data_IF_549000760401
#
_entry.id   IF_549000760401
#
_cell.length_a   1.000
_cell.length_b   1.000
_cell.length_c   1.000
_cell.angle_alpha   90.00
_cell.angle_beta   90.00
_cell.angle_gamma   90.00
#
_symmetry.space_group_name_H-M   'P 1'
#
loop_
_entity.id
_entity.type
_entity.pdbx_description
1 polymer ?
#
# COMPACT_ATOMS: atom_id res chain seq x y z
N UNK A 1 63.71 -5.35 -26.15
CA UNK A 1 62.42 -4.23 -27.17
C UNK A 1 61.59 -5.33 -26.82
N UNK A 2 60.43 -5.16 -25.89
CA UNK A 2 58.88 -5.29 -26.49
C UNK A 2 58.50 -4.87 -25.17
N UNK A 3 57.29 -3.44 -24.88
CA UNK A 3 56.62 -3.38 -23.78
C UNK A 3 55.37 -4.60 -24.20
N UNK A 4 54.63 -3.95 -22.97
CA UNK A 4 52.87 -4.53 -22.37
C UNK A 4 52.68 -5.29 -21.83
N UNK A 5 51.91 -5.26 -20.67
CA UNK A 5 51.13 -4.26 -20.11
C UNK A 5 50.69 -4.29 -18.87
N UNK A 6 50.48 -3.72 -17.83
CA UNK A 6 50.05 -3.60 -16.75
C UNK A 6 48.36 -4.05 -16.68
N UNK A 7 48.22 -4.75 -16.12
CA UNK A 7 46.65 -5.08 -15.70
C UNK A 7 46.64 -4.96 -14.11
N UNK A 8 46.41 -3.58 -13.67
CA UNK A 8 45.87 -3.23 -12.37
C UNK A 8 44.22 -3.44 -12.19
N UNK A 9 43.64 -4.74 -11.70
CA UNK A 9 42.26 -5.51 -11.47
C UNK A 9 41.28 -4.09 -10.35
N UNK A 10 41.49 -3.27 -10.53
CA UNK A 10 40.52 -2.54 -9.56
C UNK A 10 39.17 -2.97 -9.60
N UNK A 11 39.44 -3.92 -8.09
CA UNK A 11 38.24 -4.31 -7.29
C UNK A 11 37.48 -3.07 -7.01
N UNK A 12 36.27 -2.52 -7.50
CA UNK A 12 35.70 -1.50 -7.32
C UNK A 12 34.78 -2.85 -6.57
N UNK A 13 34.74 -3.18 -5.08
CA UNK A 13 33.55 -3.17 -4.45
C UNK A 13 32.76 -2.27 -4.22
N UNK A 14 31.80 -2.27 -5.38
CA UNK A 14 30.14 -1.88 -5.05
C UNK A 14 29.76 -1.92 -3.68
N UNK A 15 29.71 -0.79 -3.34
CA UNK A 15 28.48 -1.32 -1.88
C UNK A 15 27.23 -1.08 -2.59
N UNK A 16 27.16 -2.57 -2.94
CA UNK A 16 25.55 -2.61 -2.58
C UNK A 16 25.04 -2.70 -1.44
N UNK A 17 24.27 -1.73 -1.06
CA UNK A 17 23.52 -1.56 0.44
C UNK A 17 22.91 -2.26 0.18
N UNK A 18 22.69 -3.45 0.59
CA UNK A 18 21.65 -4.26 0.65
C UNK A 18 20.62 -3.87 1.79
N UNK A 19 20.02 -3.06 1.18
CA UNK A 19 19.26 -2.08 2.03
C UNK A 19 18.08 -3.39 2.84
N UNK A 20 18.15 -4.35 3.47
CA UNK A 20 17.23 -5.54 4.68
C UNK A 20 16.17 -4.67 5.14
N UNK A 21 15.66 -5.31 4.02
CA UNK A 21 14.06 -5.00 4.72
C UNK A 21 14.06 -5.32 6.45
N UNK A 22 13.57 -4.84 7.08
CA UNK A 22 12.72 -5.05 8.11
C UNK A 22 11.28 -4.85 8.77
N UNK A 23 11.19 -5.87 9.17
CA UNK A 23 9.49 -5.43 10.30
C UNK A 23 9.61 -4.94 11.12
N UNK A 24 8.76 -3.99 11.54
CA UNK A 24 8.10 -3.40 12.90
C UNK A 24 6.98 -3.51 13.05
N UNK A 25 6.71 -3.38 14.22
CA UNK A 25 5.20 -3.68 14.56
C UNK A 25 4.32 -2.18 14.81
N UNK A 26 3.46 -2.52 14.51
CA UNK A 26 2.46 -0.53 14.61
C UNK A 26 2.56 0.24 13.46
N UNK A 27 2.87 1.61 13.89
CA UNK A 27 2.94 2.61 12.65
C UNK A 27 3.98 2.92 13.04
N UNK A 28 4.89 3.94 11.65
CA UNK A 28 5.99 4.72 11.49
C UNK A 28 5.93 5.70 12.25
N UNK A 29 6.99 5.86 12.85
CA UNK A 29 7.36 7.18 14.13
C UNK A 29 6.82 8.78 13.42
N UNK A 30 7.53 8.65 12.33
CA UNK A 30 7.01 10.44 11.33
C UNK A 30 5.74 10.04 10.41
N UNK A 31 4.79 9.58 10.57
CA UNK A 31 3.46 9.26 9.82
C UNK A 31 2.68 10.88 9.76
N UNK A 32 2.37 11.38 10.83
CA UNK A 32 2.56 12.89 10.85
C UNK A 32 2.80 13.70 10.36
N UNK A 33 4.21 13.77 9.67
CA UNK A 33 4.99 14.41 8.85
C UNK A 33 5.13 14.36 7.18
N UNK A 34 4.97 12.81 7.19
CA UNK A 34 5.01 12.13 5.55
C UNK A 34 3.95 11.35 4.94
N UNK A 35 3.94 11.95 3.79
CA UNK A 35 2.47 11.54 3.28
C UNK A 35 2.36 9.84 2.63
N UNK A 36 0.93 9.57 2.88
CA UNK A 36 0.78 8.05 2.90
C UNK A 36 0.06 7.64 1.55
N UNK A 37 0.35 6.80 0.51
CA UNK A 37 -0.41 6.35 -0.34
C UNK A 37 -1.74 5.57 0.27
N UNK A 38 -3.02 5.68 -0.05
CA UNK A 38 -3.97 4.89 -0.18
C UNK A 38 -4.40 4.71 -1.60
N UNK A 39 -4.44 2.80 -1.44
CA UNK A 39 -4.27 2.75 -3.09
C UNK A 39 -5.84 2.05 -3.36
N UNK A 40 -6.78 2.96 -4.51
CA UNK A 40 -7.70 2.83 -5.18
C UNK A 40 -7.81 1.18 -5.71
N UNK A 41 -9.37 0.86 -5.89
CA UNK A 41 -9.07 -0.53 -6.62
C UNK A 41 -9.05 -0.57 -7.76
N UNK A 42 -8.68 -0.70 -8.83
CA UNK A 42 -8.42 -1.10 -9.95
C UNK A 42 -9.24 -1.74 -10.97
N UNK A 43 -9.84 -1.20 -11.75
CA UNK A 43 -10.49 -2.54 -12.85
C UNK A 43 -9.44 -3.24 -13.94
N UNK A 44 -10.31 -4.43 -13.90
CA UNK A 44 -9.83 -5.32 -15.18
C UNK A 44 -10.18 -4.86 -16.47
N UNK A 45 -9.82 -4.44 -16.94
CA UNK A 45 -10.01 -4.47 -18.63
C UNK A 45 -10.48 -5.84 -19.25
N UNK A 46 -12.11 -5.89 -19.41
CA UNK A 46 -12.59 -7.16 -19.91
C UNK A 46 -12.46 -7.12 -21.82
N UNK A 47 -11.89 -8.12 -22.42
CA UNK A 47 -11.67 -8.47 -23.80
C UNK A 47 -13.03 -9.01 -24.22
N UNK A 48 -13.28 -8.94 -25.53
CA UNK A 48 -14.04 -9.58 -26.10
C UNK A 48 -13.59 -11.27 -26.55
N UNK A 49 -12.21 -11.45 -26.12
CA UNK A 49 -11.74 -12.84 -26.48
C UNK A 49 -11.61 -13.73 -25.24
N UNK A 50 -12.33 -12.86 -23.98
CA UNK A 50 -12.28 -13.78 -22.83
C UNK A 50 -13.28 -14.27 -22.78
N UNK A 51 -12.90 -15.66 -21.72
CA UNK A 51 -14.32 -16.87 -21.43
C UNK A 51 -14.92 -16.10 -20.95
N UNK A 52 -16.75 -16.49 -21.07
CA UNK A 52 -18.11 -15.81 -20.57
C UNK A 52 -18.04 -16.00 -19.39
N UNK A 53 -17.02 -16.83 -18.16
CA UNK A 53 -17.09 -17.20 -17.18
C UNK A 53 -16.12 -16.04 -16.41
N UNK A 54 -14.50 -15.69 -17.00
CA UNK A 54 -14.18 -14.71 -16.47
C UNK A 54 -14.58 -13.50 -17.21
N UNK A 55 -15.26 -13.14 -18.37
CA UNK A 55 -15.99 -11.95 -18.44
C UNK A 55 -16.81 -11.78 -17.07
N UNK A 56 -17.84 -13.02 -16.64
CA UNK A 56 -18.62 -12.40 -15.63
C UNK A 56 -18.06 -12.66 -14.11
N UNK A 57 -16.90 -12.74 -14.24
CA UNK A 57 -15.89 -12.75 -12.71
C UNK A 57 -15.40 -11.49 -12.76
N UNK A 58 -14.81 -10.81 -13.51
CA UNK A 58 -14.36 -9.72 -13.64
C UNK A 58 -15.46 -7.83 -13.90
N UNK A 59 -16.34 -8.58 -14.15
CA UNK A 59 -17.64 -7.83 -14.36
C UNK A 59 -18.20 -7.56 -12.74
N UNK A 60 -17.94 -8.56 -11.97
CA UNK A 60 -18.57 -8.50 -10.36
C UNK A 60 -17.37 -7.97 -9.70
N UNK A 61 -15.98 -8.20 -10.06
CA UNK A 61 -14.71 -7.79 -9.59
C UNK A 61 -15.01 -5.91 -9.78
N UNK A 62 -14.80 -5.80 -10.68
CA UNK A 62 -14.97 -4.21 -10.93
C UNK A 62 -16.44 -3.84 -10.55
N UNK A 63 -17.03 -4.26 -10.36
CA UNK A 63 -18.75 -3.24 -9.57
C UNK A 63 -18.32 -3.47 -7.93
N UNK A 64 -17.51 -4.61 -7.35
CA UNK A 64 -16.77 -4.37 -6.25
C UNK A 64 -15.85 -3.22 -5.97
N UNK A 65 -14.83 -2.58 -6.75
CA UNK A 65 -13.90 -1.91 -7.26
C UNK A 65 -14.34 -0.52 -7.04
N UNK A 66 -15.15 -0.46 -7.99
CA UNK A 66 -16.20 0.72 -8.06
C UNK A 66 -16.65 1.63 -6.50
N UNK A 67 -17.46 0.21 -5.99
CA UNK A 67 -18.18 0.68 -4.84
C UNK A 67 -17.07 0.90 -3.55
N UNK A 68 -15.96 0.02 -3.95
CA UNK A 68 -14.88 0.39 -2.82
C UNK A 68 -14.16 1.40 -2.84
N UNK A 69 -13.94 2.31 -4.32
CA UNK A 69 -13.39 3.85 -4.09
C UNK A 69 -14.01 4.79 -4.30
N UNK A 70 -15.39 4.35 -4.17
CA UNK A 70 -16.61 5.71 -3.40
C UNK A 70 -16.26 5.51 -2.23
N UNK A 71 -16.24 4.20 -1.28
CA UNK A 71 -16.32 4.43 0.20
C UNK A 71 -14.70 4.42 0.59
N UNK A 72 -13.80 4.59 0.12
CA UNK A 72 -12.09 4.87 0.36
C UNK A 72 -12.24 6.28 0.72
N UNK A 73 -12.62 7.10 -0.91
CA UNK A 73 -12.81 8.24 -1.06
C UNK A 73 -13.37 8.87 0.25
N UNK A 74 -14.51 8.70 1.38
CA UNK A 74 -15.28 9.29 2.06
C UNK A 74 -14.33 8.66 3.14
N UNK A 75 -13.80 7.57 3.42
CA UNK A 75 -12.97 7.27 4.79
C UNK A 75 -12.25 7.61 4.80
N UNK A 76 -11.60 7.82 4.14
CA UNK A 76 -10.01 8.22 3.93
C UNK A 76 -9.79 9.84 4.43
N UNK A 77 -11.12 10.51 4.11
CA UNK A 77 -10.91 12.27 4.76
C UNK A 77 -10.76 12.40 6.53
N UNK A 78 -11.39 11.04 6.63
CA UNK A 78 -10.88 10.96 8.64
C UNK A 78 -9.38 10.58 8.65
N UNK A 79 -8.65 10.31 7.97
CA UNK A 79 -7.46 10.28 7.84
C UNK A 79 -6.68 11.13 8.58
N UNK A 80 -5.74 11.50 9.50
CA UNK A 80 -5.53 12.89 9.85
C UNK A 80 -4.54 13.91 9.32
N UNK A 81 -3.36 13.27 8.53
CA UNK A 81 -2.22 13.27 7.98
C UNK A 81 -2.62 13.52 6.79
N UNK A 82 -1.69 14.05 6.05
CA UNK A 82 -1.14 14.13 4.17
C UNK A 82 -1.22 12.72 3.72
N UNK A 83 -2.45 12.70 2.65
CA UNK A 83 -2.36 11.53 2.07
C UNK A 83 -2.53 11.82 0.34
N UNK A 84 -2.64 10.65 0.04
CA UNK A 84 -2.64 10.89 -1.63
C UNK A 84 -3.41 9.29 -1.54
N UNK A 85 -4.74 9.37 -3.09
CA UNK A 85 -5.20 8.51 -3.44
C UNK A 85 -4.23 8.26 -4.79
N UNK A 86 -3.90 6.51 -5.18
CA UNK A 86 -3.60 6.54 -6.39
C UNK A 86 -3.68 5.18 -6.55
N UNK A 87 -3.25 4.97 -7.51
CA UNK A 87 -3.57 3.67 -8.26
C UNK A 87 -1.92 3.19 -8.17
N UNK A 88 -2.13 1.64 -8.28
CA UNK A 88 -0.93 0.45 -7.89
C UNK A 88 -0.55 0.79 -9.47
N UNK A 89 -0.59 1.05 -10.29
CA UNK A 89 0.13 0.97 -11.51
C UNK A 89 0.74 2.41 -11.89
N UNK A 90 0.50 3.12 -11.09
CA UNK A 90 1.11 4.73 -10.90
C UNK A 90 1.78 5.17 -9.78
N UNK A 91 1.91 4.66 -8.63
CA UNK A 91 2.56 4.91 -7.26
C UNK A 91 4.00 5.05 -7.31
N UNK A 92 4.61 4.61 -8.26
CA UNK A 92 6.14 4.56 -8.22
C UNK A 92 6.50 5.44 -8.68
N UNK A 93 5.73 6.32 -9.84
CA UNK A 93 5.86 7.96 -10.09
C UNK A 93 5.85 8.71 -8.66
N UNK A 94 5.35 8.80 -7.31
CA UNK A 94 4.96 9.44 -6.29
C UNK A 94 6.13 8.74 -5.05
N UNK A 95 7.48 8.01 -5.22
CA UNK A 95 8.12 7.57 -4.58
C UNK A 95 8.93 9.03 -4.43
N UNK A 96 9.00 10.18 -4.88
CA UNK A 96 9.39 10.77 -4.16
C UNK A 96 8.67 12.14 -3.77
N UNK A 97 7.22 11.71 -3.71
CA UNK A 97 6.55 13.32 -2.69
C UNK A 97 5.86 11.92 -2.02
N UNK A 98 6.03 11.05 -1.34
CA UNK A 98 4.97 10.26 -0.83
C UNK A 98 6.22 8.99 -0.31
N UNK A 99 5.74 8.93 1.09
CA UNK A 99 7.45 8.05 1.72
C UNK A 99 6.25 6.72 1.72
N UNK A 100 5.38 6.65 2.17
CA UNK A 100 4.38 5.14 3.09
C UNK A 100 3.31 5.21 1.68
N UNK A 101 2.89 3.77 1.69
CA UNK A 101 2.43 3.12 1.22
C UNK A 101 0.79 2.13 2.38
N UNK A 102 -0.23 2.26 2.49
CA UNK A 102 -1.19 1.42 2.86
C UNK A 102 -1.17 -0.11 2.38
N UNK A 103 -1.07 -1.29 2.53
CA UNK A 103 -0.82 -2.23 1.59
C UNK A 103 -1.25 -4.21 2.57
N UNK A 104 -1.65 -4.46 1.65
CA UNK A 104 -1.94 -6.09 2.14
C UNK A 104 -1.58 -6.92 0.80
N UNK A 105 -0.35 -8.18 0.91
CA UNK A 105 -0.58 -9.41 -0.09
C UNK A 105 -1.40 -9.66 -0.80
N UNK A 106 -2.65 -9.46 0.58
CA UNK A 106 -4.10 -10.00 -0.38
C UNK A 106 -4.72 -8.71 -1.01
N UNK A 107 -4.46 -7.80 -0.55
CA UNK A 107 -4.60 -6.23 -1.72
C UNK A 107 -4.19 -6.42 -3.11
N UNK A 108 -2.68 -6.79 -2.59
CA UNK A 108 -2.04 -6.78 -4.02
C UNK A 108 -2.62 -8.13 -4.78
N UNK A 109 -3.00 -8.83 -4.26
CA UNK A 109 -3.07 -10.02 -4.96
C UNK A 109 -4.89 -9.96 -5.80
N UNK A 110 -5.50 -9.53 -4.70
CA UNK A 110 -7.07 -8.81 -5.28
C UNK A 110 -6.90 -7.80 -6.56
N UNK A 111 -5.67 -7.30 -6.54
CA UNK A 111 -5.40 -6.26 -7.94
C UNK A 111 -5.15 -6.87 -9.00
N UNK A 112 -4.16 -7.85 -8.85
CA UNK A 112 -3.44 -8.67 -10.03
C UNK A 112 -4.96 -9.52 -10.77
N UNK A 113 -6.18 -10.02 -9.92
CA UNK A 113 -6.96 -10.90 -10.72
C UNK A 113 -6.93 -12.32 -10.18
N UNK A 114 -5.59 -12.55 -9.09
CA UNK A 114 -5.79 -13.54 -8.50
C UNK A 114 -7.46 -13.91 -7.61
N UNK A 115 -7.23 -15.35 -8.53
CA UNK A 115 -9.02 -15.65 -7.45
C UNK A 115 -8.63 -15.92 -6.08
N UNK A 116 -8.99 -15.56 -5.38
CA UNK A 116 -8.75 -15.78 -3.77
C UNK A 116 -9.67 -16.50 -2.91
N UNK A 117 -11.07 -17.31 -3.97
CA UNK A 117 -11.66 -17.84 -3.67
C UNK A 117 -11.54 -19.27 -4.50
N UNK A 118 -10.83 -19.42 -5.54
CA UNK A 118 -10.56 -21.16 -5.98
C UNK A 118 -10.08 -21.71 -5.22
N UNK A 119 -11.21 -22.80 -4.62
CA UNK A 119 -11.17 -23.77 -3.57
C UNK A 119 -11.52 -23.27 -2.66
N UNK A 120 -12.48 -24.71 -2.15
CA UNK A 120 -13.48 -23.76 -1.15
C UNK A 120 -13.16 -23.77 0.06
N UNK A 121 -13.56 -23.18 0.91
CA UNK A 121 -14.12 -22.78 2.63
C UNK A 121 -12.76 -22.33 3.14
N UNK A 122 -11.43 -21.95 2.39
CA UNK A 122 -10.71 -21.04 3.00
C UNK A 122 -10.03 -19.97 3.09
N UNK A 123 -10.47 -19.17 4.12
CA UNK A 123 -10.30 -17.70 4.33
C UNK A 123 -8.72 -17.62 4.28
N UNK A 124 -7.88 -17.05 3.63
CA UNK A 124 -6.70 -15.98 3.61
C UNK A 124 -6.86 -15.56 4.15
N UNK A 125 -5.85 -15.10 5.28
CA UNK A 125 -5.82 -13.70 6.72
C UNK A 125 -4.25 -13.44 5.64
N UNK A 126 -3.88 -12.27 5.75
CA UNK A 126 -2.29 -11.41 5.70
C UNK A 126 -2.49 -10.40 6.72
N UNK A 127 -1.01 -10.42 6.76
CA UNK A 127 -1.04 -8.84 7.43
C UNK A 127 -1.48 -7.80 6.80
N UNK A 128 -1.77 -6.69 7.03
CA UNK A 128 -2.38 -5.06 6.19
C UNK A 128 -1.29 -4.38 7.54
N UNK A 129 -0.13 -3.86 6.56
CA UNK A 129 1.04 -2.94 6.70
C UNK A 129 1.23 -1.75 6.13
N UNK A 130 1.80 -0.56 7.08
CA UNK A 130 2.48 0.45 6.41
C UNK A 130 3.81 0.63 5.67
N UNK A 131 3.74 0.37 4.38
CA UNK A 131 5.10 -0.14 3.96
C UNK A 131 6.36 1.14 3.29
N UNK A 132 7.15 1.48 4.15
CA UNK A 132 8.31 2.72 3.06
C UNK A 132 8.44 2.00 2.17
N UNK A 133 8.12 3.44 0.83
CA UNK A 133 8.85 2.59 -0.51
C UNK A 133 9.93 2.84 -1.18
N UNK A 134 10.73 3.40 -0.21
CA UNK A 134 12.51 3.44 -0.21
C UNK A 134 13.15 2.12 0.21
N UNK A 135 12.53 2.14 1.75
CA UNK A 135 13.30 1.08 2.08
C UNK A 135 12.86 -0.21 1.65
N UNK A 136 11.72 -0.21 2.04
CA UNK A 136 10.82 -1.47 1.47
C UNK A 136 10.58 -1.91 3.14
N UNK A 137 10.45 -0.81 4.24
CA UNK A 137 10.49 -1.92 5.57
C UNK A 137 8.64 -1.98 5.69
N UNK A 138 8.58 -2.67 6.53
CA UNK A 138 7.03 -3.06 7.00
C UNK A 138 6.44 -2.88 8.55
N UNK A 139 5.77 -1.73 8.92
CA UNK A 139 4.85 -1.28 9.98
C UNK A 139 3.56 -1.93 9.95
N UNK A 140 4.04 -3.32 10.70
CA UNK A 140 2.16 -4.32 10.91
C UNK A 140 1.60 -4.04 11.76
N UNK A 141 0.32 -4.02 10.95
CA UNK A 141 -1.06 -3.07 11.95
C UNK A 141 -1.75 -4.49 12.44
N UNK A 142 -2.37 -4.85 11.79
CA UNK A 142 -3.29 -6.10 11.84
C UNK A 142 -3.10 -6.75 10.85
N UNK A 143 -4.28 -8.04 10.91
CA UNK A 143 -4.93 -9.11 9.91
C UNK A 143 -5.84 -8.83 9.21
N UNK A 144 -5.85 -8.58 7.86
CA UNK A 144 -7.26 -8.74 6.94
C UNK A 144 -7.44 -9.86 6.50
N UNK A 145 -8.89 -10.39 6.18
CA UNK A 145 -8.92 -11.06 5.20
C UNK A 145 -9.58 -10.67 4.19
N UNK A 146 -9.78 -12.15 2.86
CA UNK A 146 -10.06 -12.09 2.04
C UNK A 146 -11.08 -11.43 1.94
N UNK A 147 -12.28 -11.59 2.86
CA UNK A 147 -13.84 -10.92 2.61
C UNK A 147 -13.65 -9.34 3.11
N UNK A 148 -12.18 -8.49 3.50
CA UNK A 148 -12.39 -7.52 3.82
C UNK A 148 -11.19 -6.33 3.05
N UNK A 149 -10.99 -7.69 1.76
CA UNK A 149 -10.21 -6.77 0.65
C UNK A 149 -10.81 -5.37 0.10
N UNK A 150 -12.28 -5.81 -0.47
CA UNK A 150 -12.99 -4.43 -1.06
C UNK A 150 -13.63 -3.94 0.42
N UNK A 151 -13.61 -3.82 1.33
CA UNK A 151 -13.71 -3.63 2.44
C UNK A 151 -13.19 -2.23 2.98
N UNK A 152 -12.80 -1.34 2.10
CA UNK A 152 -12.16 0.15 2.76
C UNK A 152 -12.65 0.80 4.25
N UNK A 153 -13.84 0.60 4.30
CA UNK A 153 -14.54 1.12 5.61
C UNK A 153 -14.27 0.43 6.88
N UNK A 154 -13.82 -1.15 6.77
CA UNK A 154 -13.64 -1.51 7.73
C UNK A 154 -12.05 -1.58 7.97
N UNK A 155 -11.24 -1.26 6.93
CA UNK A 155 -9.92 -1.31 6.91
C UNK A 155 -9.43 -0.13 7.47
N UNK A 156 -10.26 1.24 7.19
CA UNK A 156 -9.96 2.66 7.39
C UNK A 156 -10.56 3.05 8.42
N UNK A 157 -11.76 2.51 9.43
CA UNK A 157 -11.95 2.50 10.27
C UNK A 157 -11.04 1.79 11.34
N UNK A 158 -10.49 0.70 11.30
CA UNK A 158 -9.08 0.23 12.35
C UNK A 158 -7.98 0.79 11.58
N UNK A 159 -7.41 1.54 10.75
CA UNK A 159 -5.97 2.09 10.46
C UNK A 159 -6.44 3.43 11.38
N UNK A 160 -7.34 4.43 11.04
CA UNK A 160 -7.70 5.85 11.68
C UNK A 160 -7.69 5.40 13.28
N UNK A 161 -8.11 4.55 13.84
CA UNK A 161 -8.36 4.07 15.13
C UNK A 161 -6.88 3.76 15.67
N UNK A 162 -6.03 3.44 15.11
CA UNK A 162 -4.58 3.11 15.34
C UNK A 162 -3.93 4.66 15.22
N UNK A 163 -3.98 5.14 14.26
CA UNK A 163 -3.65 6.34 14.29
C UNK A 163 -3.78 7.60 14.79
N UNK A 164 -4.78 7.86 15.48
CA UNK A 164 -5.55 8.63 16.56
C UNK A 164 -4.82 8.36 17.63
N UNK A 165 -4.69 7.15 17.75
CA UNK A 165 -4.54 6.41 19.64
C UNK A 165 -3.04 6.98 19.68
N UNK A 166 -2.25 6.39 18.55
CA UNK A 166 -0.97 6.82 18.46
C UNK A 166 -0.21 8.51 18.47
N UNK A 167 -0.61 8.85 18.12
CA UNK A 167 -0.83 10.19 17.54
C UNK A 167 -1.92 11.33 18.11
N UNK A 168 -2.12 11.36 19.12
CA UNK A 168 -3.33 12.10 19.83
C UNK A 168 -2.66 13.36 19.79
N UNK A 169 -1.62 13.19 20.83
CA UNK A 169 -0.85 15.10 21.00
C UNK A 169 -0.41 15.59 19.68
N UNK A 170 -0.16 15.03 18.62
CA UNK A 170 -0.03 15.53 17.41
C UNK A 170 -0.64 16.00 16.96
N UNK A 171 -1.85 15.81 16.74
CA UNK A 171 -3.13 15.84 15.98
C UNK A 171 -4.16 17.16 17.17
N UNK A 172 -3.90 16.84 18.30
CA UNK A 172 -4.19 17.99 19.24
C UNK A 172 -4.01 19.15 18.56
N UNK A 173 -2.72 19.10 18.67
CA UNK A 173 -1.51 20.62 18.22
C UNK A 173 -2.11 21.13 16.86
N UNK A 174 -2.36 20.14 16.04
CA UNK A 174 -2.33 20.36 14.49
C UNK A 174 -3.86 21.15 14.34
N UNK A 175 -4.66 20.59 15.24
CA UNK A 175 -6.31 21.59 15.14
C UNK A 175 -6.18 22.54 16.16
N UNK A 176 -5.46 22.95 16.96
CA UNK A 176 -5.12 24.36 18.06
C UNK A 176 -4.47 24.99 16.87
N UNK A 177 -3.23 24.58 16.32
CA UNK A 177 -3.07 25.65 14.92
C UNK A 177 -3.86 26.43 14.04
N UNK A 178 -4.72 25.00 13.49
CA UNK A 178 -6.16 25.71 12.41
C UNK A 178 -7.17 26.21 13.09
N UNK A 179 -7.89 26.54 14.29
CA UNK A 179 -8.58 27.52 14.59
C UNK A 179 -7.38 28.72 14.91
N UNK A 180 -6.49 28.95 15.08
CA UNK A 180 -6.06 30.26 15.41
C UNK A 180 -5.36 31.51 13.79
N UNK A 181 -5.42 30.86 12.60
CA UNK A 181 -4.97 30.94 11.42
C UNK A 181 -6.39 31.06 10.84
#
# INVERSE_FOLDING_TARGET
>A
MRLTSLIFFFWIFSNFNVFSQTTHKGLPDDLDKETIIFFEYELTPIDEEMPASMKRMYRKRNEASIRANKILRSKVKKYPFKYVISKRSEYKSLANTCKYILESDLMEAGNNGVNLYAGYKKEYVSDLFVKDIRTGDKYTLHKIGTSQIYQPQQVMFKVNRKVKSKYRKQIKAQRELMKKG
#
